data_IF_787334816778
#
_entry.id   IF_787334816778
#
_cell.length_a   1.000
_cell.length_b   1.000
_cell.length_c   1.000
_cell.angle_alpha   90.00
_cell.angle_beta   90.00
_cell.angle_gamma   90.00
#
_symmetry.space_group_name_H-M   'P 1'
#
loop_
_entity.id
_entity.type
_entity.pdbx_description
1 polymer ?
#
# COMPACT_ATOMS: atom_id res chain seq x y z
N UNK A 1 17.57 1.36 11.36
CA UNK A 1 17.52 3.03 11.40
C UNK A 1 16.60 3.68 11.98
N UNK A 2 16.17 4.98 12.18
CA UNK A 2 15.67 5.60 13.32
C UNK A 2 15.16 6.86 12.49
N UNK A 3 13.90 7.43 12.84
CA UNK A 3 13.03 8.40 12.74
C UNK A 3 13.15 9.86 13.78
N UNK A 4 13.76 10.78 13.68
CA UNK A 4 13.41 12.07 14.46
C UNK A 4 12.64 12.72 14.45
N UNK A 5 12.17 13.05 15.17
CA UNK A 5 10.82 14.49 15.04
C UNK A 5 11.64 15.46 16.33
N UNK A 6 12.83 15.45 16.68
CA UNK A 6 13.43 16.90 17.04
C UNK A 6 13.21 18.01 16.29
N UNK A 7 12.99 19.15 16.99
CA UNK A 7 13.32 20.38 16.39
C UNK A 7 14.40 20.77 15.49
N UNK A 8 14.39 20.76 14.47
CA UNK A 8 15.71 21.18 13.43
C UNK A 8 15.54 19.78 12.59
N UNK A 9 15.88 18.75 12.26
CA UNK A 9 16.16 17.60 11.83
C UNK A 9 14.96 16.15 11.61
N UNK A 10 13.85 16.58 11.37
CA UNK A 10 13.04 15.26 10.45
C UNK A 10 13.27 14.91 9.19
N UNK A 11 13.90 13.25 9.89
CA UNK A 11 14.30 12.74 8.80
C UNK A 11 13.72 11.23 8.90
N UNK A 12 14.26 10.66 8.10
CA UNK A 12 14.78 9.25 7.56
C UNK A 12 16.48 9.02 7.64
N UNK A 13 17.40 8.04 9.04
CA UNK A 13 18.46 7.98 9.37
C UNK A 13 18.77 6.59 9.06
N UNK A 14 19.62 6.22 8.49
CA UNK A 14 20.44 4.96 8.93
C UNK A 14 21.86 5.21 9.82
N UNK A 15 22.02 3.85 10.27
CA UNK A 15 23.19 3.94 11.23
C UNK A 15 24.19 2.57 11.06
N UNK A 16 25.29 2.58 10.57
CA UNK A 16 26.25 1.74 10.25
C UNK A 16 26.94 1.02 12.24
N UNK A 17 26.39 0.08 12.50
CA UNK A 17 26.66 0.00 13.68
C UNK A 17 28.49 -0.26 14.53
N UNK A 18 29.62 -0.19 13.07
CA UNK A 18 30.32 -0.49 13.22
C UNK A 18 30.88 1.02 13.29
N UNK A 19 30.06 1.87 12.61
CA UNK A 19 30.97 3.09 12.24
C UNK A 19 30.50 4.54 13.13
N UNK A 20 29.23 4.10 13.56
CA UNK A 20 28.41 4.80 14.80
C UNK A 20 28.00 6.13 14.04
N UNK A 21 28.40 6.21 13.38
CA UNK A 21 28.04 8.28 12.67
C UNK A 21 26.42 7.22 11.75
N UNK A 22 25.29 8.48 12.17
CA UNK A 22 24.09 8.14 11.21
C UNK A 22 24.41 8.87 10.08
N UNK A 23 23.68 8.55 8.74
CA UNK A 23 23.54 9.26 7.82
C UNK A 23 22.11 9.24 7.02
N UNK A 24 22.03 10.37 7.11
CA UNK A 24 20.72 10.47 6.19
C UNK A 24 20.07 10.43 5.04
N UNK A 25 19.13 9.62 4.91
CA UNK A 25 18.85 9.10 3.80
C UNK A 25 17.33 10.18 3.10
N UNK A 26 16.98 10.48 3.73
CA UNK A 26 15.66 11.43 3.71
C UNK A 26 15.43 12.43 4.45
N UNK A 27 15.19 13.73 4.52
CA UNK A 27 14.71 14.78 5.17
C UNK A 27 13.26 14.89 4.79
N UNK A 28 12.70 15.36 5.75
CA UNK A 28 11.16 16.06 5.67
C UNK A 28 10.39 15.43 6.87
N UNK A 29 9.56 16.83 7.11
CA UNK A 29 8.48 16.64 8.13
C UNK A 29 7.49 16.06 8.31
N UNK A 30 7.16 15.50 6.95
CA UNK A 30 6.34 14.46 7.03
C UNK A 30 6.12 13.12 8.02
N UNK A 31 5.56 11.98 7.30
CA UNK A 31 5.09 10.90 8.04
C UNK A 31 5.41 9.83 7.01
N UNK A 32 6.86 9.06 8.29
CA UNK A 32 7.19 8.12 7.16
C UNK A 32 6.62 6.67 7.75
N UNK A 33 5.76 5.57 6.79
CA UNK A 33 5.23 4.70 7.32
C UNK A 33 5.77 3.74 6.45
N UNK A 34 6.16 2.34 7.19
CA UNK A 34 6.36 0.88 6.43
C UNK A 34 7.71 0.85 6.36
N UNK A 35 9.00 0.63 6.67
CA UNK A 35 10.15 0.40 6.34
C UNK A 35 10.58 -0.87 6.08
N UNK A 36 11.01 -1.69 4.67
CA UNK A 36 11.78 -2.61 4.79
C UNK A 36 13.20 -2.42 4.45
N UNK A 37 13.82 -3.18 4.76
CA UNK A 37 15.55 -3.96 4.05
C UNK A 37 15.57 -4.86 2.92
N UNK A 38 16.25 -4.99 2.07
CA UNK A 38 16.50 -6.56 1.56
C UNK A 38 17.18 -7.32 2.64
N UNK A 39 17.75 -8.57 2.19
CA UNK A 39 18.35 -9.08 3.03
C UNK A 39 20.06 -9.04 3.13
N UNK A 40 20.28 -8.18 2.31
CA UNK A 40 21.73 -7.71 2.59
C UNK A 40 21.81 -6.69 3.52
N UNK A 41 21.02 -5.45 3.39
CA UNK A 41 20.78 -4.71 4.25
C UNK A 41 21.46 -3.30 3.56
N UNK A 42 21.57 -3.16 1.64
CA UNK A 42 22.04 -3.08 1.28
C UNK A 42 21.09 -1.80 0.60
N UNK A 43 19.74 -2.19 0.48
CA UNK A 43 18.59 -1.54 0.12
C UNK A 43 17.31 -0.91 1.14
N UNK A 44 17.10 0.40 1.36
CA UNK A 44 16.13 0.14 2.08
C UNK A 44 15.15 0.88 1.28
N UNK A 45 13.77 0.58 1.56
CA UNK A 45 12.75 1.19 1.21
C UNK A 45 11.71 1.77 2.18
N UNK A 46 10.88 2.60 1.96
CA UNK A 46 9.56 2.93 2.83
C UNK A 46 8.77 4.03 2.06
N UNK A 47 7.63 4.04 2.38
CA UNK A 47 6.21 5.16 2.26
C UNK A 47 6.61 6.34 3.19
N UNK A 48 6.27 7.64 2.58
CA UNK A 48 6.00 8.83 3.07
C UNK A 48 5.23 9.71 2.23
N UNK A 49 4.53 10.15 3.58
CA UNK A 49 4.00 11.66 2.63
C UNK A 49 4.67 12.61 3.76
N UNK A 50 4.06 13.63 2.87
CA UNK A 50 4.53 15.60 3.20
C UNK A 50 3.86 15.88 4.01
N UNK A 51 2.27 15.38 3.73
CA UNK A 51 1.20 16.17 4.78
C UNK A 51 0.99 15.36 5.52
N UNK A 52 1.80 15.73 6.82
CA UNK A 52 1.22 15.66 8.70
C UNK A 52 -0.24 15.39 8.35
N UNK A 53 -1.16 16.24 8.07
CA UNK A 53 -2.28 16.69 9.00
C UNK A 53 -3.66 17.05 8.23
N UNK A 54 -3.44 16.54 6.68
CA UNK A 54 -4.07 15.95 5.91
C UNK A 54 -4.94 14.81 6.63
N UNK A 55 -6.45 14.59 6.17
CA UNK A 55 -6.88 13.93 6.70
C UNK A 55 -6.83 12.30 5.36
N UNK A 56 -6.56 12.88 4.32
CA UNK A 56 -6.25 11.87 3.56
C UNK A 56 -4.84 11.50 3.02
N UNK A 57 -3.52 11.05 3.32
CA UNK A 57 -2.25 10.87 3.15
C UNK A 57 -1.87 10.22 1.66
N UNK A 58 -1.71 11.28 0.75
CA UNK A 58 -0.89 10.89 -0.73
C UNK A 58 0.20 10.12 0.00
N UNK A 59 0.63 8.70 -0.23
CA UNK A 59 1.38 8.42 0.10
C UNK A 59 2.85 8.42 -1.18
N UNK A 60 4.07 8.26 -1.20
CA UNK A 60 4.98 7.71 -2.52
C UNK A 60 6.30 7.06 -1.42
N UNK A 61 6.48 6.06 -2.61
CA UNK A 61 7.56 5.42 -2.34
C UNK A 61 8.55 5.52 -3.02
N UNK A 62 9.35 5.51 -1.91
CA UNK A 62 10.75 5.94 -1.49
C UNK A 62 11.92 4.52 -1.29
N UNK A 63 13.24 4.63 -2.15
CA UNK A 63 13.99 3.77 -2.54
C UNK A 63 15.50 4.14 -1.77
N UNK A 64 16.12 3.91 -1.04
CA UNK A 64 17.74 4.30 -1.27
C UNK A 64 18.67 2.91 -0.98
N UNK A 65 19.36 2.90 -2.05
CA UNK A 65 20.42 2.34 -2.41
C UNK A 65 21.77 2.16 -1.74
N UNK A 66 22.35 1.68 -1.08
CA UNK A 66 23.89 1.77 -0.18
C UNK A 66 24.22 2.98 0.15
N UNK A 67 23.20 3.28 1.23
CA UNK A 67 22.70 4.58 2.33
C UNK A 67 23.27 5.75 1.47
N UNK A 68 22.56 5.79 -0.07
CA UNK A 68 22.39 7.01 -0.55
C UNK A 68 21.24 7.86 0.17
N UNK A 69 21.21 9.47 -0.67
CA UNK A 69 20.04 9.64 -0.77
C UNK A 69 18.65 9.25 -1.14
N UNK A 70 17.69 8.42 -0.88
CA UNK A 70 16.05 8.02 -1.21
C UNK A 70 15.87 8.92 -2.15
N UNK A 71 15.37 7.88 -3.53
CA UNK A 71 14.72 8.30 -4.76
C UNK A 71 13.19 7.92 -4.54
N UNK A 72 12.38 9.41 -4.95
CA UNK A 72 11.27 8.64 -5.51
C UNK A 72 10.59 7.78 -6.39
N UNK A 73 9.88 6.80 -6.49
CA UNK A 73 10.10 5.90 -7.15
C UNK A 73 8.71 5.64 -7.63
N UNK A 74 7.80 5.87 -6.85
CA UNK A 74 6.16 5.98 -7.02
C UNK A 74 5.08 7.06 -5.95
N UNK A 75 4.61 7.29 -7.19
CA UNK A 75 3.68 8.52 -6.54
C UNK A 75 2.41 8.77 -7.08
N UNK A 76 1.42 8.79 -6.31
CA UNK A 76 -0.15 9.34 -6.59
C UNK A 76 -0.37 9.67 -7.87
N UNK A 77 -0.86 9.32 -9.05
CA UNK A 77 -0.92 9.46 -10.40
C UNK A 77 -0.11 8.23 -11.65
N UNK A 78 0.78 7.79 -11.21
CA UNK A 78 1.94 7.09 -11.84
C UNK A 78 1.21 6.28 -12.52
N UNK A 79 1.65 6.28 -14.18
CA UNK A 79 0.90 5.73 -15.62
C UNK A 79 0.56 4.08 -15.18
N UNK A 80 1.45 3.69 -14.31
CA UNK A 80 1.59 1.69 -14.02
C UNK A 80 0.25 1.24 -13.21
N UNK A 81 -0.42 2.19 -12.50
CA UNK A 81 -1.51 1.96 -11.44
C UNK A 81 -3.20 1.98 -12.61
N UNK A 82 -3.54 1.30 -12.02
CA UNK A 82 -5.09 1.53 -12.68
C UNK A 82 -5.30 3.28 -12.51
N UNK A 83 -6.16 4.10 -13.33
CA UNK A 83 -7.24 4.69 -13.03
C UNK A 83 -7.57 5.32 -11.02
N UNK A 84 -7.10 6.76 -10.44
CA UNK A 84 -7.33 6.48 -9.41
C UNK A 84 -7.12 5.75 -8.75
N UNK A 85 -6.03 4.79 -8.59
CA UNK A 85 -5.66 3.96 -7.64
C UNK A 85 -4.33 4.99 -6.93
N UNK A 86 -4.13 4.67 -5.65
CA UNK A 86 -2.80 5.50 -4.68
C UNK A 86 -2.00 4.06 -4.09
N UNK A 87 -1.16 4.80 -3.49
CA UNK A 87 -0.02 3.80 -3.01
C UNK A 87 -0.99 3.76 -1.60
N UNK A 88 -0.76 2.56 -1.09
CA UNK A 88 -2.03 2.24 0.57
C UNK A 88 -1.29 1.38 1.42
N UNK A 89 -0.94 2.42 2.58
CA UNK A 89 -0.07 1.82 3.77
C UNK A 89 -0.35 0.19 4.54
N UNK A 90 -1.73 0.01 4.54
CA UNK A 90 -2.00 -1.77 4.72
C UNK A 90 -1.47 -3.06 3.80
N UNK A 91 -1.22 -2.48 2.62
CA UNK A 91 -0.61 -3.73 1.19
C UNK A 91 1.14 -3.52 2.21
N UNK A 92 1.53 -4.95 1.78
CA UNK A 92 3.00 -5.19 2.53
C UNK A 92 3.88 -4.85 1.58
N UNK A 93 4.66 -4.16 2.18
CA UNK A 93 6.05 -3.63 1.54
C UNK A 93 7.40 -4.81 1.97
N UNK A 94 7.63 -5.24 0.81
CA UNK A 94 8.84 -6.10 0.91
C UNK A 94 9.50 -6.91 -0.45
N UNK A 95 10.58 -6.40 0.03
CA UNK A 95 12.19 -6.78 -1.21
C UNK A 95 11.68 -8.22 -1.47
N UNK A 96 11.81 -8.92 -2.94
CA UNK A 96 11.86 -10.11 -3.25
C UNK A 96 13.60 -10.67 -2.44
N UNK A 97 13.67 -12.34 -2.37
CA UNK A 97 14.59 -12.89 -1.79
C UNK A 97 16.51 -11.85 -2.44
N UNK A 98 16.50 -12.27 -3.57
CA UNK A 98 17.20 -11.28 -4.76
C UNK A 98 17.14 -10.18 -4.59
N UNK A 99 16.11 -9.17 -3.65
CA UNK A 99 16.39 -7.83 -3.86
C UNK A 99 15.97 -7.11 -5.68
N UNK A 100 15.51 -8.26 -6.48
CA UNK A 100 15.64 -7.34 -7.64
C UNK A 100 14.35 -6.95 -7.94
N UNK A 101 13.53 -7.08 -7.37
CA UNK A 101 11.88 -6.93 -6.54
C UNK A 101 11.63 -6.53 -5.42
N UNK A 102 10.72 -5.32 -5.68
CA UNK A 102 9.95 -4.69 -4.30
C UNK A 102 8.55 -4.51 -4.46
N UNK A 103 7.84 -5.26 -3.90
CA UNK A 103 6.60 -5.62 -3.74
C UNK A 103 5.91 -4.36 -2.74
N UNK A 104 4.57 -3.85 -3.07
CA UNK A 104 3.79 -2.85 -2.19
C UNK A 104 2.47 -2.77 -2.49
N UNK A 105 1.87 -2.41 -2.05
CA UNK A 105 0.49 -2.06 -1.60
C UNK A 105 -0.28 -0.82 -2.31
N UNK A 106 -1.38 -1.23 -2.52
CA UNK A 106 -1.94 -0.27 -3.57
C UNK A 106 -3.80 -0.29 -3.75
N UNK A 107 -4.43 0.49 -3.71
CA UNK A 107 -5.89 0.75 -3.52
C UNK A 107 -6.12 1.68 -4.18
N UNK A 108 -7.72 1.39 -4.58
CA UNK A 108 -8.98 2.44 -5.16
C UNK A 108 -8.44 3.90 -4.22
N UNK A 109 -8.57 5.39 -4.51
CA UNK A 109 -8.29 6.22 -3.56
C UNK A 109 -9.57 6.25 -2.56
N UNK A 110 -9.23 6.40 -1.68
CA UNK A 110 -10.89 6.32 -0.25
C UNK A 110 -10.95 7.72 -1.01
N UNK A 111 -12.47 7.69 -1.02
CA UNK A 111 -13.21 8.83 -0.95
C UNK A 111 -13.64 9.41 0.04
N UNK A 112 -13.04 10.69 -0.37
CA UNK A 112 -12.95 11.70 0.92
C UNK A 112 -14.06 11.89 1.26
N UNK A 113 -14.16 11.94 3.06
CA UNK A 113 -15.10 12.36 4.01
C UNK A 113 -15.65 13.57 3.60
N UNK A 114 -17.02 14.25 3.08
CA UNK A 114 -17.34 15.49 3.16
C UNK A 114 -17.30 16.17 4.78
N UNK A 115 -16.76 17.04 5.06
CA UNK A 115 -16.46 17.54 6.46
C UNK A 115 -17.18 18.88 6.31
N UNK A 116 -17.80 19.34 5.37
CA UNK A 116 -18.46 19.98 5.17
C UNK A 116 -20.00 20.48 5.98
N UNK A 117 -20.58 19.06 6.58
CA UNK A 117 -21.50 18.74 7.19
C UNK A 117 -21.37 18.15 8.67
N UNK A 118 -22.17 19.12 9.64
CA UNK A 118 -22.01 18.60 10.65
C UNK A 118 -22.30 17.00 10.92
N UNK A 119 -21.58 16.10 11.73
CA UNK A 119 -22.25 15.02 12.16
C UNK A 119 -23.57 14.76 12.29
N UNK A 120 -24.01 15.68 13.28
CA UNK A 120 -25.32 15.89 13.86
C UNK A 120 -26.61 15.97 12.51
N UNK A 121 -26.21 16.68 11.85
CA UNK A 121 -26.86 16.86 10.14
C UNK A 121 -26.95 15.98 9.14
N UNK A 122 -25.98 14.63 9.48
CA UNK A 122 -25.71 13.56 8.39
C UNK A 122 -26.64 12.32 8.62
N UNK A 123 -27.70 12.76 7.33
CA UNK A 123 -28.57 11.44 7.31
C UNK A 123 -28.35 9.43 8.16
N UNK A 124 -28.44 9.53 8.79
CA UNK A 124 -28.00 7.70 8.87
C UNK A 124 -29.00 7.05 8.33
N UNK A 125 -28.99 7.06 6.91
CA UNK A 125 -29.26 5.88 6.17
C UNK A 125 -28.47 5.05 5.34
N UNK A 126 -28.79 3.92 5.44
CA UNK A 126 -27.77 3.13 4.58
C UNK A 126 -28.58 3.10 3.28
N UNK A 127 -28.71 2.43 2.38
CA UNK A 127 -29.31 2.19 1.43
C UNK A 127 -28.02 0.81 0.39
N UNK A 128 -28.77 -0.48 0.45
CA UNK A 128 -28.10 -1.32 -0.04
C UNK A 128 -29.52 -1.90 -1.46
N UNK A 129 -28.88 -2.80 -2.55
CA UNK A 129 -29.46 -2.95 -3.11
C UNK A 129 -30.05 -4.64 -2.76
N UNK A 130 -30.97 -5.34 -3.89
CA UNK A 130 -31.35 -7.00 -3.03
C UNK A 130 -30.79 -7.71 -4.22
N UNK A 131 -29.71 -6.69 -5.27
CA UNK A 131 -29.13 -7.58 -6.34
C UNK A 131 -28.02 -7.64 -5.63
N UNK A 132 -27.31 -7.34 -4.96
CA UNK A 132 -26.19 -7.05 -3.69
C UNK A 132 -25.44 -8.93 -3.69
N UNK A 133 -24.17 -9.29 -4.33
CA UNK A 133 -23.83 -10.43 -3.58
C UNK A 133 -23.42 -10.28 -2.72
N UNK A 134 -23.34 -9.79 -1.77
CA UNK A 134 -22.83 -9.95 -0.41
C UNK A 134 -24.27 -8.70 0.77
N UNK A 135 -24.91 -10.18 1.40
CA UNK A 135 -25.95 -9.12 2.37
C UNK A 135 -25.10 -8.09 3.23
N UNK A 136 -26.32 -7.10 3.26
CA UNK A 136 -26.05 -6.08 3.86
C UNK A 136 -25.38 -5.74 5.41
N UNK A 137 -25.62 -6.92 6.70
CA UNK A 137 -24.96 -7.31 7.69
C UNK A 137 -23.61 -7.98 7.18
N UNK A 138 -22.85 -8.74 6.40
CA UNK A 138 -21.77 -9.14 6.25
C UNK A 138 -20.83 -8.02 5.99
N UNK A 139 -21.43 -6.72 5.11
CA UNK A 139 -20.91 -5.70 4.28
C UNK A 139 -20.41 -5.10 5.70
N UNK A 140 -21.49 -4.31 6.46
CA UNK A 140 -21.45 -3.66 7.86
C UNK A 140 -19.82 -4.67 8.90
N UNK A 141 -20.24 -5.76 8.83
CA UNK A 141 -19.51 -6.55 9.74
C UNK A 141 -17.69 -6.55 9.31
N UNK A 142 -17.66 -7.02 7.63
CA UNK A 142 -16.46 -6.62 7.39
C UNK A 142 -16.11 -4.83 6.44
N UNK A 143 -17.09 -4.52 6.91
CA UNK A 143 -16.37 -2.55 6.54
C UNK A 143 -14.87 -2.04 6.89
N UNK A 144 -14.32 -2.31 8.10
CA UNK A 144 -13.43 -1.85 8.35
C UNK A 144 -11.84 -2.19 7.87
N UNK A 145 -12.18 -4.13 8.23
CA UNK A 145 -11.53 -4.96 6.72
C UNK A 145 -11.50 -4.38 5.46
N UNK A 146 -12.28 -4.20 4.74
CA UNK A 146 -12.55 -3.65 3.37
C UNK A 146 -12.24 -2.23 3.26
N UNK A 147 -12.42 -1.04 4.03
CA UNK A 147 -11.64 -0.48 4.00
C UNK A 147 -10.30 0.13 3.98
N UNK A 148 -9.54 -1.35 4.47
CA UNK A 148 -7.98 -1.70 4.60
C UNK A 148 -7.79 -2.32 3.56
N UNK A 149 -8.38 -2.81 2.53
CA UNK A 149 -7.57 -3.97 1.60
C UNK A 149 -6.93 -3.51 1.13
N UNK A 150 -6.09 -3.90 0.43
CA UNK A 150 -4.50 -3.84 -0.53
C UNK A 150 -4.66 -4.89 -1.26
N UNK A 151 -4.00 -4.26 -2.92
CA UNK A 151 -3.77 -4.91 -3.85
C UNK A 151 -2.34 -4.83 -4.02
N UNK A 152 -1.72 -5.80 -4.57
CA UNK A 152 -0.41 -5.57 -4.78
C UNK A 152 0.40 -5.21 -6.17
N UNK A 153 1.53 -4.51 -6.13
CA UNK A 153 2.26 -4.31 -7.47
C UNK A 153 3.33 -4.53 -6.92
N UNK A 154 4.45 -4.29 -8.06
CA UNK A 154 5.81 -4.98 -8.05
C UNK A 154 6.48 -3.85 -8.58
N UNK A 155 7.89 -3.20 -8.32
CA UNK A 155 8.66 -2.46 -8.94
C UNK A 155 9.99 -3.22 -9.01
N UNK A 156 10.46 -3.17 -10.79
CA UNK A 156 11.32 -4.18 -10.81
C UNK A 156 12.77 -2.90 -10.71
N UNK A 157 13.36 -3.45 -10.08
CA UNK A 157 14.64 -2.75 -9.29
C UNK A 157 15.62 -2.59 -10.64
N UNK A 158 16.10 -3.46 -11.88
CA UNK A 158 16.72 -3.48 -12.56
C UNK A 158 16.51 -3.12 -14.17
N UNK A 159 15.03 -2.31 -14.08
CA UNK A 159 14.44 -1.62 -15.01
C UNK A 159 13.84 -0.33 -14.42
N UNK A 160 13.63 -0.16 -13.41
CA UNK A 160 12.39 0.72 -12.83
C UNK A 160 11.21 0.75 -13.22
N UNK A 161 10.78 -0.63 -13.53
CA UNK A 161 9.10 -0.54 -14.01
C UNK A 161 7.90 -1.25 -12.95
N UNK A 162 6.78 -0.61 -12.95
CA UNK A 162 6.38 -0.91 -12.48
C UNK A 162 5.10 -1.72 -12.85
N UNK A 163 4.38 -2.57 -12.44
CA UNK A 163 3.35 -3.36 -12.51
C UNK A 163 2.18 -3.83 -11.52
N UNK A 164 1.10 -3.76 -11.87
CA UNK A 164 0.08 -4.05 -10.97
C UNK A 164 -0.23 -5.41 -10.85
N UNK A 165 -0.25 -5.95 -9.73
CA UNK A 165 -0.44 -7.91 -9.92
C UNK A 165 -1.43 -8.17 -9.50
N UNK A 166 -1.94 -7.79 -8.57
CA UNK A 166 -3.46 -7.80 -8.39
C UNK A 166 -4.78 -6.73 -8.49
N UNK A 167 -6.21 -7.11 -8.79
CA UNK A 167 -7.23 -6.08 -8.67
C UNK A 167 -8.18 -6.31 -7.73
N UNK A 168 -9.17 -5.65 -7.99
CA UNK A 168 -10.80 -6.11 -7.30
C UNK A 168 -11.45 -7.39 -7.98
N UNK A 169 -11.01 -8.02 -8.82
CA UNK A 169 -11.57 -8.99 -9.62
C UNK A 169 -10.68 -10.24 -9.13
N UNK A 170 -8.93 -9.82 -9.22
CA UNK A 170 -8.05 -11.10 -8.60
C UNK A 170 -7.39 -10.50 -7.57
N UNK A 171 -8.12 -10.31 -6.29
CA UNK A 171 -7.36 -9.60 -5.00
C UNK A 171 -6.39 -10.47 -3.91
N UNK A 172 -6.11 -11.70 -4.24
CA UNK A 172 -5.33 -12.85 -3.57
C UNK A 172 -4.50 -13.15 -4.56
N UNK A 173 -2.86 -12.47 -4.83
CA UNK A 173 -2.00 -13.08 -5.20
C UNK A 173 -0.76 -14.46 -3.77
N UNK A 174 -0.62 -15.06 -4.71
CA UNK A 174 0.72 -16.15 -4.05
C UNK A 174 1.84 -16.15 -4.58
N UNK A 175 2.64 -15.12 -4.13
CA UNK A 175 3.99 -15.38 -4.91
C UNK A 175 5.41 -16.44 -4.52
N UNK A 176 5.80 -16.98 -5.46
CA UNK A 176 6.35 -18.27 -5.57
C UNK A 176 7.94 -18.24 -5.26
N UNK A 177 8.83 -18.63 -4.63
CA UNK A 177 10.37 -18.21 -4.25
C UNK A 177 10.55 -16.88 -3.73
N UNK A 178 9.54 -16.71 -2.42
CA UNK A 178 9.57 -15.51 -1.86
C UNK A 178 9.61 -14.17 -2.55
N UNK A 179 8.80 -14.33 -3.29
CA UNK A 179 8.99 -12.96 -5.02
C UNK A 179 9.59 -13.42 -6.24
N UNK A 180 11.23 -14.29 -6.07
CA UNK A 180 11.63 -14.35 -7.26
C UNK A 180 11.46 -15.13 -8.25
N UNK A 181 10.04 -15.91 -8.16
CA UNK A 181 10.04 -16.77 -8.98
C UNK A 181 9.10 -16.52 -10.44
N UNK A 182 9.05 -16.44 -11.09
CA UNK A 182 8.82 -16.14 -12.52
C UNK A 182 7.16 -16.13 -13.09
N UNK A 183 6.48 -17.01 -12.12
CA UNK A 183 4.87 -16.80 -12.42
C UNK A 183 4.53 -17.11 -10.92
N UNK A 184 3.24 -16.28 -10.42
CA UNK A 184 2.79 -15.92 -9.55
C UNK A 184 0.98 -16.36 -9.89
N UNK A 185 0.61 -16.96 -8.24
CA UNK A 185 -0.29 -17.50 -8.49
C UNK A 185 -1.36 -16.40 -7.84
N UNK A 186 -2.94 -15.78 -9.03
CA UNK A 186 -3.82 -15.07 -8.59
C UNK A 186 -4.95 -15.93 -8.47
N UNK A 187 -5.67 -15.69 -7.58
CA UNK A 187 -7.10 -16.05 -7.00
C UNK A 187 -8.10 -15.52 -6.54
N UNK A 188 -9.24 -15.56 -7.17
CA UNK A 188 -10.57 -14.85 -6.05
C UNK A 188 -11.21 -16.23 -5.41
N UNK A 189 -11.97 -15.58 -4.08
CA UNK A 189 -12.62 -16.39 -3.13
C UNK A 189 -14.08 -15.46 -3.43
N UNK A 190 -14.32 -14.88 -4.48
CA UNK A 190 -15.93 -14.62 -4.69
C UNK A 190 -16.72 -15.48 -3.86
N UNK A 191 -17.64 -15.70 -3.03
CA UNK A 191 -18.38 -16.75 -2.72
C UNK A 191 -19.72 -16.62 -3.64
N UNK A 192 -19.90 -18.17 -4.06
CA UNK A 192 -21.09 -18.29 -5.49
C UNK A 192 -21.88 -17.60 -3.82
N UNK A 193 -23.16 -16.61 -4.70
CA UNK A 193 -24.45 -16.58 -4.63
C UNK A 193 -25.67 -17.84 -3.78
N UNK A 194 -26.00 -18.24 -2.93
CA UNK A 194 -26.87 -19.47 -2.16
C UNK A 194 -28.21 -19.02 -3.84
N UNK A 195 -27.99 -18.20 -3.76
CA UNK A 195 -29.20 -17.79 -4.50
C UNK A 195 -29.03 -18.42 -6.22
N UNK A 196 -27.93 -18.51 -6.68
CA UNK A 196 -27.36 -18.83 -7.85
C UNK A 196 -27.43 -20.45 -8.21
N UNK A 197 -27.41 -20.92 -6.65
CA UNK A 197 -27.20 -22.68 -6.92
C UNK A 197 -28.42 -23.32 -6.95
N UNK A 198 -29.80 -22.01 -6.40
CA UNK A 198 -30.86 -23.09 -5.92
C UNK A 198 -31.71 -23.01 -7.31
N UNK A 199 -31.52 -22.47 -8.61
CA UNK A 199 -32.23 -22.20 -9.85
C UNK A 199 -32.42 -23.98 -10.63
N UNK A 200 -33.01 -24.14 -10.60
CA UNK A 200 -33.31 -25.65 -11.32
C UNK A 200 -33.63 -25.55 -12.79
N UNK A 201 -32.29 -25.59 -13.21
CA UNK A 201 -32.07 -25.79 -14.66
C UNK A 201 -33.56 -26.42 -15.19
#
# INVERSE_FOLDING_TARGET
>A
YYTSAAEGEAGIFTLNPEKGSPALIKEGKGVFKQTTFDEKGERLAFLYCADKDSSYKALSLWLSEHNAPAKEIATRGNKAFPAEWVINENGMLQFSKSASRLFFGTSPEPRQKDTTQLAENRPNVQVWSWDEPVQYTVQNYNKEKDLKKSYQAVYNLGNGSIFQLANEELPNIQLGNEGDAALALLSTSRPLSLIHISEPT
#
